data_IF_922097754266
#
_entry.id   IF_922097754266
#
_cell.length_a   1.000
_cell.length_b   1.000
_cell.length_c   1.000
_cell.angle_alpha   90.00
_cell.angle_beta   90.00
_cell.angle_gamma   90.00
#
_symmetry.space_group_name_H-M   'P 1'
#
loop_
_entity.id
_entity.type
_entity.pdbx_description
1 polymer ?
#
# COMPACT_ATOMS: atom_id res chain seq x y z
N UNK A 1 -2.39 -12.32 -0.22
CA UNK A 1 -3.27 -11.07 0.99
C UNK A 1 -2.55 -10.79 1.64
N UNK A 2 -2.86 -9.43 2.27
CA UNK A 2 -2.55 -8.51 2.96
C UNK A 2 -2.49 -9.70 4.35
N UNK A 3 -1.83 -9.40 5.30
CA UNK A 3 -1.97 -9.64 6.97
C UNK A 3 -3.09 -8.57 7.89
N UNK A 4 -3.59 -9.21 8.66
CA UNK A 4 -4.61 -8.10 9.40
C UNK A 4 -4.10 -7.27 10.21
N UNK A 5 -2.58 -7.42 10.56
CA UNK A 5 -1.72 -6.11 11.68
C UNK A 5 -1.97 -4.94 10.49
N UNK A 6 -1.87 -5.39 9.28
CA UNK A 6 -1.70 -4.08 8.19
C UNK A 6 -2.99 -3.35 8.29
N UNK A 7 -3.83 -3.88 7.98
CA UNK A 7 -5.34 -3.23 8.52
C UNK A 7 -5.21 -2.67 9.79
N UNK A 8 -4.93 -3.10 10.72
CA UNK A 8 -5.03 -2.15 12.20
C UNK A 8 -4.16 -1.36 12.09
N UNK A 9 -3.23 -1.57 11.46
CA UNK A 9 -2.31 -0.13 11.20
C UNK A 9 -2.23 0.59 10.70
N UNK A 10 -3.16 0.37 9.53
CA UNK A 10 -3.78 1.84 8.59
C UNK A 10 -4.64 2.18 9.47
N UNK A 11 -5.63 1.64 9.59
CA UNK A 11 -7.15 2.10 10.45
C UNK A 11 -6.50 3.19 11.65
N UNK A 12 -5.35 2.66 12.91
CA UNK A 12 -4.90 3.71 13.61
C UNK A 12 -3.80 4.91 13.50
N UNK A 13 -3.69 4.74 12.00
CA UNK A 13 -2.51 5.93 11.31
C UNK A 13 -2.78 7.02 11.73
N UNK A 14 -2.04 7.86 12.00
CA UNK A 14 -2.24 9.67 12.60
C UNK A 14 -2.33 10.25 11.19
N UNK A 15 -2.98 11.10 11.17
CA UNK A 15 -2.78 12.39 10.03
C UNK A 15 -1.68 12.63 9.37
N UNK A 16 -0.94 12.68 8.21
CA UNK A 16 0.08 13.04 7.59
C UNK A 16 1.59 11.95 7.77
N UNK A 17 0.76 10.80 8.21
CA UNK A 17 2.01 9.51 8.47
C UNK A 17 2.04 8.81 7.44
N UNK A 18 2.71 7.81 6.88
CA UNK A 18 2.38 6.86 6.56
C UNK A 18 3.30 5.36 6.63
N UNK A 19 2.79 4.23 5.76
CA UNK A 19 3.00 3.23 6.22
C UNK A 19 3.89 2.70 5.11
N UNK A 20 5.12 2.32 4.83
CA UNK A 20 5.77 1.99 3.72
C UNK A 20 5.86 -0.16 3.84
N UNK A 21 5.41 -0.61 2.22
CA UNK A 21 5.77 -2.05 2.39
C UNK A 21 6.79 -2.29 1.10
N UNK A 22 7.62 -2.87 1.27
CA UNK A 22 8.71 -3.53 0.56
C UNK A 22 7.69 -3.99 -0.83
N UNK A 23 8.48 -4.34 -2.50
CA UNK A 23 7.34 -3.98 -3.36
C UNK A 23 7.72 -5.93 -3.84
N UNK A 24 8.18 -6.80 -3.01
CA UNK A 24 8.80 -8.25 -3.01
C UNK A 24 6.78 -8.49 -2.16
N UNK A 25 6.71 -8.00 -0.58
CA UNK A 25 5.52 -8.17 0.29
C UNK A 25 4.70 -7.41 -0.85
N UNK A 26 4.48 -6.43 -1.43
CA UNK A 26 3.13 -5.36 -2.65
C UNK A 26 2.82 -6.52 -3.62
N UNK A 27 3.79 -7.45 -4.21
CA UNK A 27 3.15 -8.75 -5.19
C UNK A 27 2.70 -9.77 -4.70
N UNK A 28 3.16 -10.36 -3.24
CA UNK A 28 2.72 -11.05 -2.45
C UNK A 28 1.35 -11.26 -1.71
N UNK A 29 1.12 -10.00 -1.54
CA UNK A 29 -0.17 -9.20 -0.78
C UNK A 29 -1.00 -9.14 -1.77
N UNK A 30 -0.89 -8.11 -2.95
CA UNK A 30 -1.89 -7.73 -3.66
C UNK A 30 -1.83 -8.19 -5.30
N UNK A 31 -0.81 -9.33 -5.66
CA UNK A 31 -0.94 -10.01 -6.69
C UNK A 31 0.05 -11.41 -6.54
N UNK A 32 -0.19 -11.71 -5.87
CA UNK A 32 0.23 -13.28 -5.90
C UNK A 32 0.17 -13.85 -7.23
N UNK A 33 1.80 -14.49 -7.70
CA UNK A 33 2.12 -14.78 -8.49
C UNK A 33 2.07 -14.72 -10.09
N UNK A 34 1.67 -13.21 -10.09
CA UNK A 34 1.76 -12.32 -11.00
C UNK A 34 3.19 -12.18 -11.64
N UNK A 35 4.42 -12.42 -10.77
CA UNK A 35 6.10 -11.95 -10.44
C UNK A 35 6.67 -11.15 -9.95
N UNK A 36 7.42 -10.85 -9.75
CA UNK A 36 8.12 -9.58 -8.92
C UNK A 36 9.37 -9.30 -9.89
N UNK A 37 9.13 -7.86 -10.18
CA UNK A 37 10.29 -6.94 -10.58
C UNK A 37 9.98 -6.25 -12.22
N UNK A 38 9.27 -5.39 -12.42
CA UNK A 38 8.74 -4.67 -11.57
C UNK A 38 7.17 -4.94 -11.16
N UNK A 39 7.21 -4.60 -9.93
CA UNK A 39 5.68 -4.83 -9.36
C UNK A 39 4.85 -4.59 -10.20
N UNK A 40 3.50 -5.66 -10.22
CA UNK A 40 2.69 -5.35 -11.25
C UNK A 40 1.79 -4.52 -11.31
N UNK A 41 0.96 -3.87 -12.03
CA UNK A 41 -0.02 -3.19 -12.75
C UNK A 41 -1.45 -3.66 -11.21
N UNK A 42 -1.40 -4.67 -11.52
CA UNK A 42 -2.37 -5.32 -11.25
C UNK A 42 -2.03 -5.44 -9.46
N UNK A 43 -1.37 -5.89 -8.42
CA UNK A 43 -0.74 -5.00 -7.30
C UNK A 43 -0.62 -4.02 -7.17
N UNK A 44 -0.32 -2.86 -7.83
CA UNK A 44 -0.68 -1.50 -7.82
C UNK A 44 -1.77 -0.88 -7.41
N UNK A 45 -2.78 -1.62 -8.39
CA UNK A 45 -4.12 -1.19 -8.37
C UNK A 45 -4.93 -1.84 -7.28
N UNK A 46 -4.53 -2.81 -6.86
CA UNK A 46 -5.14 -3.42 -5.60
C UNK A 46 -4.83 -3.21 -4.20
N UNK A 47 -3.66 -2.36 -4.62
CA UNK A 47 -3.15 -1.65 -3.03
C UNK A 47 -3.91 -0.36 -3.03
N UNK A 48 -4.11 0.24 -4.16
CA UNK A 48 -4.73 1.69 -4.26
C UNK A 48 -6.13 1.14 -3.44
N UNK A 49 -7.03 0.27 -3.83
CA UNK A 49 -8.26 -0.24 -3.85
C UNK A 49 -8.21 -0.11 -1.99
N UNK A 50 -7.03 -0.91 -1.73
CA UNK A 50 -7.25 -1.33 -0.43
C UNK A 50 -6.86 -0.17 0.84
N UNK A 51 -5.85 0.65 0.20
CA UNK A 51 -5.90 1.72 1.08
C UNK A 51 -7.06 2.41 1.22
N UNK A 52 -7.53 2.40 0.23
CA UNK A 52 -9.52 3.74 -0.22
C UNK A 52 -9.71 3.12 1.14
N UNK A 53 -10.40 1.95 1.77
CA UNK A 53 -10.60 1.19 2.89
C UNK A 53 -10.98 1.87 4.14
N UNK A 54 -8.83 2.38 4.30
CA UNK A 54 -8.83 3.09 5.23
C UNK A 54 -8.56 4.21 5.53
N UNK A 55 -8.97 5.08 4.27
CA UNK A 55 -9.06 6.36 4.28
C UNK A 55 -7.31 6.87 3.62
N UNK A 56 -6.52 6.03 2.78
CA UNK A 56 -5.28 6.29 2.92
C UNK A 56 -5.59 6.24 1.43
N UNK A 57 -4.37 7.22 1.14
CA UNK A 57 -3.75 7.44 -0.49
C UNK A 57 -2.89 6.62 -0.13
N UNK A 58 -3.04 6.20 -1.68
CA UNK A 58 -1.39 4.95 -1.95
C UNK A 58 -0.38 5.51 -3.36
N UNK A 59 0.91 5.39 -2.71
CA UNK A 59 1.82 5.73 -4.48
C UNK A 59 3.18 4.70 -3.78
N UNK A 60 3.77 4.43 -5.36
CA UNK A 60 4.91 3.59 -5.53
C UNK A 60 5.43 4.52 -5.86
N UNK A 61 6.38 4.11 -5.27
CA UNK A 61 7.93 5.03 -5.62
C UNK A 61 9.36 3.82 -5.82
N UNK A 62 9.30 3.84 -7.52
CA UNK A 62 9.85 2.76 -8.13
C UNK A 62 11.62 3.06 -7.44
N UNK A 63 12.33 4.39 -7.17
CA UNK A 63 13.25 4.38 -6.75
C UNK A 63 13.78 3.98 -5.32
N UNK A 64 12.71 3.69 -4.45
CA UNK A 64 12.68 3.01 -3.25
C UNK A 64 12.42 1.46 -3.09
N UNK A 65 11.57 0.99 -3.89
CA UNK A 65 11.29 -0.16 -4.32
C UNK A 65 10.00 -0.68 -3.17
N UNK A 66 9.38 0.64 -2.93
CA UNK A 66 8.40 0.55 -1.81
C UNK A 66 6.73 0.95 -2.27
N UNK A 67 6.33 0.46 -1.86
CA UNK A 67 4.75 1.22 -1.74
C UNK A 67 4.31 2.04 -0.28
N UNK A 68 3.54 3.19 -0.53
CA UNK A 68 3.48 3.86 0.68
C UNK A 68 1.79 3.99 0.90
N UNK A 69 1.34 3.83 1.92
CA UNK A 69 -0.39 3.96 2.23
C UNK A 69 -0.01 5.10 3.26
N UNK A 70 -0.29 7.15 3.03
CA UNK A 70 -0.84 7.99 3.24
C UNK A 70 -1.71 8.46 3.78
N UNK A 71 -1.89 8.39 5.36
CA UNK A 71 -3.10 8.56 5.96
C UNK A 71 -3.71 10.28 4.96
N UNK A 72 -5.10 10.15 4.44
CA UNK A 72 -5.79 11.28 4.22
C UNK A 72 -6.33 12.22 4.94
N UNK A 73 -5.65 13.50 4.62
CA UNK A 73 -5.97 14.47 5.11
C UNK A 73 -6.77 15.53 4.16
N UNK A 74 -8.24 15.73 4.81
CA UNK A 74 -8.54 16.47 4.05
C UNK A 74 -8.22 18.06 3.94
N UNK A 75 -8.00 18.98 2.86
CA UNK A 75 -7.36 20.13 2.79
C UNK A 75 -7.86 20.86 3.76
N UNK A 76 -7.62 21.12 4.52
CA UNK A 76 -7.86 22.44 5.22
C UNK A 76 -8.60 24.03 4.52
#
# INVERSE_FOLDING_TARGET
>A
MPPEELDATLTALPLRIGVYVPDDLMEDWFAPGTGMKPVSDAALKAAEAYGRRFECEFKYYPERMEGVFWKWVPAL
#
